data_IF_974686725454
#
_entry.id   IF_974686725454
#
_cell.length_a   1.000
_cell.length_b   1.000
_cell.length_c   1.000
_cell.angle_alpha   90.00
_cell.angle_beta   90.00
_cell.angle_gamma   90.00
#
_symmetry.space_group_name_H-M   'P 1'
#
loop_
_entity.id
_entity.type
_entity.pdbx_description
1 polymer ?
#
# COMPACT_ATOMS: atom_id res chain seq x y z
N UNK A 1 -26.79 -1.07 -7.92
CA UNK A 1 -25.87 -0.73 -7.41
C UNK A 1 -25.23 -1.42 -6.59
N UNK A 2 -23.95 -2.23 -6.96
CA UNK A 2 -23.54 -3.41 -5.70
C UNK A 2 -22.69 -2.10 -5.29
N UNK A 3 -22.88 -1.82 -3.74
CA UNK A 3 -21.76 -1.63 -2.67
C UNK A 3 -20.21 -2.07 -2.51
N UNK A 4 -19.58 -1.12 -3.04
CA UNK A 4 -17.94 -1.56 -2.50
C UNK A 4 -18.02 -2.74 -1.72
N UNK A 5 -17.57 -3.95 -1.80
CA UNK A 5 -17.28 -4.57 -0.08
C UNK A 5 -16.45 -4.17 0.58
N UNK A 6 -16.64 -3.58 1.70
CA UNK A 6 -15.77 -2.86 2.82
C UNK A 6 -15.12 -4.02 3.71
N UNK A 7 -13.92 -4.43 3.63
CA UNK A 7 -13.10 -5.10 4.44
C UNK A 7 -13.52 -4.34 6.30
N UNK A 8 -13.17 -5.18 7.43
CA UNK A 8 -14.21 -4.84 8.40
C UNK A 8 -13.21 -3.92 8.63
N UNK A 9 -11.72 -3.67 9.06
CA UNK A 9 -10.50 -2.47 8.89
C UNK A 9 -10.52 -1.44 8.51
N UNK A 10 -11.26 -1.25 7.14
CA UNK A 10 -11.62 0.15 6.30
C UNK A 10 -12.21 1.15 7.20
N UNK A 11 -11.38 2.08 7.46
CA UNK A 11 -12.06 3.47 7.72
C UNK A 11 -12.22 4.44 6.25
N UNK A 12 -13.59 4.89 5.73
CA UNK A 12 -13.73 6.13 4.95
C UNK A 12 -12.46 7.26 5.40
N UNK A 13 -12.42 8.04 4.61
CA UNK A 13 -11.51 9.06 5.05
C UNK A 13 -12.70 10.71 4.12
N UNK A 14 -12.71 11.02 5.39
CA UNK A 14 -13.78 12.41 5.27
C UNK A 14 -13.13 13.16 4.11
N UNK A 15 -11.92 13.75 4.41
CA UNK A 15 -11.06 14.80 3.92
C UNK A 15 -9.46 14.30 3.81
N UNK A 16 -8.69 14.92 2.94
CA UNK A 16 -7.20 14.70 2.55
C UNK A 16 -6.40 15.01 3.85
N UNK A 17 -7.38 15.71 5.26
CA UNK A 17 -6.24 15.87 6.31
C UNK A 17 -6.59 15.09 7.26
N UNK A 18 -7.04 13.83 6.90
CA UNK A 18 -7.03 12.39 7.66
C UNK A 18 -6.04 11.41 7.19
N UNK A 19 -5.28 11.62 6.37
CA UNK A 19 -4.25 11.26 5.20
C UNK A 19 -3.08 11.52 5.93
N UNK A 20 -1.86 10.53 6.04
CA UNK A 20 -0.61 11.22 6.53
C UNK A 20 0.30 10.12 5.77
N UNK A 21 1.73 10.85 5.69
CA UNK A 21 2.37 10.29 5.30
C UNK A 21 2.76 8.55 5.80
N UNK A 22 2.58 7.28 5.16
CA UNK A 22 3.05 6.28 5.63
C UNK A 22 1.90 5.64 5.60
N UNK A 23 0.85 6.19 5.24
CA UNK A 23 -0.80 5.66 5.38
C UNK A 23 -1.07 4.51 4.21
N UNK A 24 -1.24 3.42 4.68
CA UNK A 24 -2.22 2.67 3.62
C UNK A 24 -4.10 3.44 3.70
N UNK A 25 -3.79 3.84 1.92
CA UNK A 25 -4.87 4.18 1.93
C UNK A 25 -5.26 2.92 0.63
N UNK A 26 -6.62 2.69 0.23
CA UNK A 26 -7.55 2.32 -0.73
C UNK A 26 -8.27 3.49 -1.69
N UNK A 27 -8.35 3.15 -3.38
CA UNK A 27 -9.59 3.89 -3.67
C UNK A 27 -9.98 2.65 -4.63
N UNK A 28 -11.28 2.60 -5.12
CA UNK A 28 -12.01 2.01 -5.98
C UNK A 28 -11.62 2.28 -7.20
N UNK A 29 -11.40 1.30 -8.31
CA UNK A 29 -10.98 1.53 -9.46
C UNK A 29 -12.33 0.66 -10.22
N UNK A 30 -12.41 0.77 -11.36
CA UNK A 30 -13.67 0.39 -12.21
C UNK A 30 -13.94 -1.69 -12.50
N UNK A 31 -14.43 -1.89 -13.00
CA UNK A 31 -15.06 -3.46 -12.22
C UNK A 31 -14.45 -4.47 -12.54
N UNK A 32 -12.83 -4.67 -13.14
CA UNK A 32 -12.16 -5.58 -13.06
C UNK A 32 -10.99 -4.99 -11.73
N UNK A 33 -10.96 -4.07 -11.36
CA UNK A 33 -9.99 -4.04 -10.01
C UNK A 33 -10.20 -2.99 -9.33
N UNK A 34 -11.25 -4.10 -8.71
CA UNK A 34 -12.58 -3.27 -7.74
C UNK A 34 -11.70 -2.40 -6.85
N UNK A 35 -10.30 -2.73 -6.05
CA UNK A 35 -9.56 -1.91 -4.92
C UNK A 35 -8.42 -1.86 -5.21
N UNK A 36 -7.57 -0.42 -5.05
CA UNK A 36 -6.07 -0.28 -5.48
C UNK A 36 -5.63 0.46 -4.53
N UNK A 37 -4.96 -0.48 -3.84
CA UNK A 37 -4.08 -0.36 -2.61
C UNK A 37 -2.52 0.48 -2.90
N UNK A 38 -2.19 1.27 -2.12
CA UNK A 38 -1.08 2.16 -1.88
C UNK A 38 -0.63 2.80 -0.71
N UNK A 39 0.24 3.09 -0.72
CA UNK A 39 1.05 3.98 0.66
C UNK A 39 1.47 5.10 -0.01
N UNK A 40 0.94 6.08 1.03
CA UNK A 40 1.20 7.49 0.92
C UNK A 40 2.34 8.12 1.52
N UNK A 41 3.03 8.61 -0.18
CA UNK A 41 4.08 8.92 0.38
C UNK A 41 4.40 10.77 0.42
N UNK A 42 3.34 11.30 -0.21
CA UNK A 42 3.59 13.12 0.23
C UNK A 42 1.50 13.37 -0.29
N UNK A 43 1.62 14.56 0.71
CA UNK A 43 0.00 14.80 0.35
C UNK A 43 0.75 16.36 -0.07
N UNK A 44 -0.38 17.26 -0.74
CA UNK A 44 -0.49 18.66 -0.74
C UNK A 44 -1.70 18.68 -0.59
N UNK A 45 -2.08 19.26 0.63
CA UNK A 45 -3.49 19.95 0.80
C UNK A 45 -4.50 21.27 0.00
N UNK A 46 -3.14 21.82 -0.62
CA UNK A 46 -3.81 22.91 -1.50
C UNK A 46 -4.53 22.67 -2.92
N UNK A 47 -3.80 21.81 -3.65
CA UNK A 47 -3.76 20.99 -4.62
C UNK A 47 -4.76 19.74 -4.54
N UNK A 48 -5.46 19.48 -3.43
CA UNK A 48 -5.87 18.04 -2.92
C UNK A 48 -5.65 17.15 -4.09
N UNK A 49 -3.84 16.68 -3.72
CA UNK A 49 -2.98 15.50 -4.25
C UNK A 49 -2.31 14.77 -2.97
N UNK A 50 -2.00 13.63 -3.90
CA UNK A 50 -1.43 12.71 -2.93
C UNK A 50 -0.32 12.31 -4.03
N UNK A 51 1.13 11.61 -3.70
CA UNK A 51 2.01 11.11 -4.17
C UNK A 51 2.13 9.63 -3.48
N UNK A 52 2.14 8.84 -4.29
CA UNK A 52 1.69 7.65 -3.46
C UNK A 52 2.35 6.35 -4.31
N UNK A 53 3.17 5.15 -3.65
CA UNK A 53 3.84 4.09 -3.89
C UNK A 53 3.29 3.41 -4.07
N UNK A 54 2.70 2.16 -4.59
CA UNK A 54 1.87 1.07 -5.42
C UNK A 54 2.32 0.19 -6.48
N UNK A 55 2.54 -1.44 -6.22
CA UNK A 55 2.51 -2.10 -7.43
C UNK A 55 1.36 -1.92 -8.30
N UNK A 56 2.09 -1.98 -9.64
CA UNK A 56 1.17 -2.06 -10.85
C UNK A 56 1.86 -3.68 -11.45
N UNK A 57 0.90 -4.49 -11.73
CA UNK A 57 1.23 -5.30 -12.47
C UNK A 57 2.36 -4.86 -13.96
N UNK A 58 2.87 -5.36 -14.34
CA UNK A 58 4.18 -5.60 -15.50
C UNK A 58 5.33 -4.52 -15.05
N UNK A 59 4.41 -3.33 -14.12
CA UNK A 59 5.67 -2.06 -13.85
C UNK A 59 6.41 -2.05 -12.79
N UNK A 60 5.97 -3.35 -11.71
CA UNK A 60 6.73 -3.12 -10.35
C UNK A 60 5.78 -2.44 -9.00
N UNK A 61 6.53 -1.63 -8.45
CA UNK A 61 6.33 -0.61 -7.55
C UNK A 61 6.70 0.25 -8.42
N UNK A 62 5.62 1.35 -8.80
CA UNK A 62 6.12 2.56 -9.09
C UNK A 62 5.12 3.85 -8.17
N UNK A 63 5.95 5.36 -8.13
CA UNK A 63 5.55 6.39 -7.65
C UNK A 63 4.38 7.20 -8.46
N UNK A 64 3.26 7.91 -7.72
CA UNK A 64 2.26 8.35 -8.73
C UNK A 64 1.83 9.75 -8.03
N UNK A 65 1.87 10.64 -8.66
CA UNK A 65 0.71 11.85 -8.67
C UNK A 65 -0.55 11.44 -8.48
N UNK A 66 -1.30 11.75 -7.39
CA UNK A 66 -3.42 10.93 -7.78
C UNK A 66 -3.81 12.57 -7.17
N UNK A 67 -5.03 12.40 -7.65
CA UNK A 67 -5.77 13.57 -6.97
C UNK A 67 -6.58 13.07 -5.87
N UNK A 68 -6.83 13.37 -4.90
CA UNK A 68 -7.74 13.14 -3.57
C UNK A 68 -9.44 12.91 -4.32
N UNK A 69 -9.94 11.84 -4.37
CA UNK A 69 -11.12 11.65 -4.78
C UNK A 69 -11.81 10.82 -4.31
N UNK A 70 -13.04 11.56 -3.58
CA UNK A 70 -13.65 9.77 -2.76
C UNK A 70 -14.37 9.24 -3.39
N UNK A 71 -14.53 8.03 -2.93
CA UNK A 71 -14.46 7.46 -1.80
C UNK A 71 -12.89 7.31 -1.99
N UNK A 72 -12.66 7.37 -0.60
CA UNK A 72 -11.11 6.93 -0.40
C UNK A 72 -11.36 6.33 1.18
N UNK A 73 -10.12 5.39 1.46
CA UNK A 73 -10.29 4.36 2.65
C UNK A 73 -9.25 4.36 2.74
N UNK A 74 -8.88 4.76 4.56
CA UNK A 74 -7.54 4.06 4.99
C UNK A 74 -7.90 3.06 5.83
N UNK A 75 -7.02 1.72 5.49
CA UNK A 75 -6.67 0.27 6.24
C UNK A 75 -6.38 0.78 7.40
N UNK A 76 -7.02 0.12 8.46
CA UNK A 76 -6.34 0.34 9.75
C UNK A 76 -5.58 -1.06 10.39
N UNK A 77 -4.86 -0.71 11.19
CA UNK A 77 -4.12 -2.09 11.95
C UNK A 77 -3.67 -1.35 13.27
N UNK A 78 -3.41 -2.52 14.05
CA UNK A 78 -3.48 -2.72 15.55
C UNK A 78 -1.45 -1.82 15.09
N UNK A 79 -1.54 -0.55 16.38
CA UNK A 79 -0.40 0.11 16.31
C UNK A 79 0.73 -0.66 16.44
N UNK A 80 0.79 -1.59 17.47
CA UNK A 80 2.05 -2.77 17.66
C UNK A 80 2.29 -3.67 15.99
N UNK A 81 1.72 -3.61 15.32
CA UNK A 81 2.07 -4.21 14.23
C UNK A 81 2.62 -3.42 12.99
N UNK A 82 2.70 -2.11 13.19
CA UNK A 82 3.13 -0.89 12.08
C UNK A 82 4.23 -0.73 12.40
N UNK A 83 5.27 -1.04 11.08
CA UNK A 83 6.15 0.05 11.17
C UNK A 83 6.22 1.70 11.24
N UNK A 84 6.70 2.46 11.63
CA UNK A 84 6.64 3.64 11.95
C UNK A 84 6.45 4.40 10.26
N UNK A 85 6.01 5.79 10.09
CA UNK A 85 6.00 6.20 8.93
C UNK A 85 6.93 6.55 7.52
N UNK A 86 7.99 6.78 8.29
CA UNK A 86 9.40 7.07 7.83
C UNK A 86 9.89 5.33 7.05
N UNK A 87 10.09 4.43 8.07
CA UNK A 87 10.33 3.01 7.78
C UNK A 87 9.71 2.45 6.48
N UNK A 88 7.74 2.94 6.67
CA UNK A 88 7.28 2.58 5.66
C UNK A 88 7.53 3.08 4.20
N UNK A 89 7.96 4.47 4.21
CA UNK A 89 8.07 4.92 2.66
C UNK A 89 9.67 3.98 2.36
N UNK A 90 10.47 4.33 3.18
CA UNK A 90 11.71 3.27 2.94
C UNK A 90 11.43 2.01 2.11
N UNK A 91 10.74 1.11 2.74
CA UNK A 91 10.33 0.33 2.70
C UNK A 91 9.79 0.09 1.70
N UNK A 92 8.68 0.69 1.10
CA UNK A 92 8.22 1.02 -0.21
C UNK A 92 8.84 1.22 -1.20
N UNK A 93 9.68 2.18 -0.83
CA UNK A 93 10.79 2.87 -1.87
C UNK A 93 11.76 1.59 -2.27
N UNK A 94 12.61 0.89 -1.04
CA UNK A 94 13.26 -0.28 -1.55
C UNK A 94 12.95 -0.96 -2.94
N UNK A 95 11.62 -1.15 -3.03
CA UNK A 95 11.15 -2.18 -3.77
C UNK A 95 10.67 -1.53 -5.37
N UNK A 96 10.87 -0.20 -5.44
CA UNK A 96 10.71 0.13 -7.06
C UNK A 96 11.43 -0.45 -7.80
N UNK A 97 11.29 -0.39 -8.88
CA UNK A 97 12.50 -1.16 -9.81
C UNK A 97 12.24 -2.68 -9.93
N UNK A 98 11.75 -3.29 -8.95
CA UNK A 98 11.44 -5.13 -8.84
C UNK A 98 10.61 -5.47 -9.26
N UNK A 99 11.01 -5.85 -10.57
CA UNK A 99 9.65 -6.34 -11.54
C UNK A 99 9.18 -7.87 -11.42
N UNK A 100 9.39 -8.22 -10.10
CA UNK A 100 9.12 -9.67 -9.90
C UNK A 100 9.19 -9.66 -8.43
N UNK A 101 7.23 -9.37 -8.43
CA UNK A 101 6.42 -9.88 -7.43
C UNK A 101 5.93 -11.39 -8.10
N UNK A 102 6.42 -12.53 -7.81
CA UNK A 102 5.90 -13.93 -8.77
C UNK A 102 4.50 -14.23 -7.47
N UNK A 103 4.07 -13.30 -7.74
CA UNK A 103 2.26 -13.83 -7.25
C UNK A 103 0.66 -13.44 -7.91
N UNK A 104 -0.47 -14.08 -8.45
CA UNK A 104 -0.76 -14.25 -9.34
C UNK A 104 -1.97 -12.80 -8.68
N UNK A 105 -2.87 -12.17 -10.21
CA UNK A 105 -3.84 -12.10 -10.09
C UNK A 105 -3.83 -10.30 -9.13
N UNK A 106 -3.73 -9.30 -9.97
CA UNK A 106 -3.51 -7.98 -9.64
C UNK A 106 -3.94 -6.60 -8.49
N UNK A 107 -5.24 -7.74 -7.50
CA UNK A 107 -5.56 -7.27 -6.32
C UNK A 107 -4.56 -7.69 -5.05
N UNK A 108 -3.92 -8.96 -5.18
CA UNK A 108 -3.17 -9.40 -4.23
C UNK A 108 -2.05 -8.71 -4.19
N UNK A 109 -1.52 -8.60 -5.04
CA UNK A 109 0.11 -8.01 -5.32
C UNK A 109 -0.15 -6.11 -4.37
N UNK A 110 -0.83 -5.81 -5.44
CA UNK A 110 -0.93 -4.54 -4.25
C UNK A 110 -1.37 -4.17 -3.02
N UNK A 111 -2.47 -4.98 -2.61
CA UNK A 111 -2.80 -5.16 -1.07
C UNK A 111 -2.03 -5.81 -0.38
N UNK A 112 -1.10 -7.17 -1.19
CA UNK A 112 0.12 -7.77 -0.28
C UNK A 112 1.17 -6.72 0.05
N UNK A 113 1.62 -5.95 -1.17
CA UNK A 113 2.75 -4.73 -0.85
C UNK A 113 2.60 -4.11 -0.09
N UNK A 114 1.11 -2.94 0.25
CA UNK A 114 0.87 -2.31 1.18
C UNK A 114 1.08 -2.90 2.65
N UNK A 115 0.34 -4.00 2.93
CA UNK A 115 0.56 -4.60 3.61
C UNK A 115 2.06 -5.03 4.43
N UNK A 116 2.86 -5.47 3.27
CA UNK A 116 3.95 -5.68 3.83
C UNK A 116 5.18 -4.64 4.45
N UNK A 117 4.18 -3.52 3.14
CA UNK A 117 4.82 -1.94 3.44
C UNK A 117 5.07 -1.59 5.20
N UNK A 118 3.42 -1.90 5.44
CA UNK A 118 3.10 -1.42 6.78
C UNK A 118 3.65 -2.06 7.74
N UNK A 119 3.77 -3.48 7.82
CA UNK A 119 3.57 -4.89 8.60
C UNK A 119 4.95 -5.71 8.97
N UNK A 120 5.17 -5.58 7.47
CA UNK A 120 6.23 -6.76 7.09
C UNK A 120 5.83 -8.24 6.93
N UNK A 121 4.43 -8.61 7.13
CA UNK A 121 3.92 -9.64 7.38
C UNK A 121 3.60 -9.25 5.27
N UNK A 122 3.40 -10.88 4.94
CA UNK A 122 2.60 -11.00 4.02
C UNK A 122 1.62 -12.12 4.32
N UNK A 123 0.80 -12.29 3.23
CA UNK A 123 -0.56 -13.28 3.17
C UNK A 123 0.17 -14.98 3.38
N UNK A 124 -0.88 -15.33 4.97
CA UNK A 124 0.02 -16.91 4.45
C UNK A 124 -0.27 -17.91 3.38
N UNK A 125 1.02 -18.15 3.19
CA UNK A 125 1.00 -19.29 1.83
C UNK A 125 1.74 -18.56 0.58
N UNK A 126 2.20 -17.16 1.29
CA UNK A 126 3.08 -16.46 0.23
C UNK A 126 4.53 -16.34 0.36
N UNK A 127 4.82 -17.85 -0.68
CA UNK A 127 6.19 -18.34 -0.88
C UNK A 127 6.43 -17.12 -1.61
N UNK A 128 7.30 -15.83 -1.40
CA UNK A 128 7.93 -15.21 -2.42
C UNK A 128 9.57 -14.89 -1.98
N UNK A 129 10.09 -15.40 -3.06
CA UNK A 129 11.83 -15.67 -2.67
C UNK A 129 12.22 -13.79 -2.62
N UNK A 130 11.52 -13.00 -3.20
CA UNK A 130 11.59 -11.27 -3.21
C UNK A 130 11.64 -10.70 -2.03
N UNK A 131 11.14 -10.88 -0.91
CA UNK A 131 10.58 -10.46 0.22
C UNK A 131 11.46 -10.85 1.21
N UNK A 132 11.55 -12.42 1.62
CA UNK A 132 12.47 -13.09 2.49
C UNK A 132 13.90 -12.40 2.56
N UNK A 133 14.55 -12.33 1.35
CA UNK A 133 16.20 -11.86 1.13
C UNK A 133 16.47 -10.33 2.36
N UNK A 134 15.35 -9.32 2.14
CA UNK A 134 15.38 -8.51 2.88
C UNK A 134 15.88 -8.11 4.44
N UNK A 135 15.32 -9.25 5.08
CA UNK A 135 14.91 -9.52 6.74
C UNK A 135 16.31 -9.99 7.35
N UNK A 136 17.59 -10.51 6.13
CA UNK A 136 18.57 -10.81 7.37
C UNK A 136 19.88 -9.69 7.25
N UNK A 137 19.54 -8.14 7.58
CA UNK A 137 20.81 -7.75 7.80
C UNK A 137 20.86 -7.31 9.32
N UNK A 138 20.28 -7.15 10.08
CA UNK A 138 20.50 -6.57 11.60
C UNK A 138 20.86 -7.70 12.72
N UNK A 139 21.49 -8.87 12.26
CA UNK A 139 22.18 -9.57 13.35
C UNK A 139 23.76 -10.11 13.09
N UNK A 140 24.32 -8.86 13.34
CA UNK A 140 25.49 -9.07 13.62
C UNK A 140 26.08 -7.76 14.50
N UNK A 141 26.25 -8.34 16.21
CA UNK A 141 26.82 -7.94 16.90
C UNK A 141 28.44 -7.89 17.09
#
# INVERSE_FOLDING_TARGET
MTRPILDHSDKMVKSIEELHIGDHAVIARWCLHPRCHFIIKDINKEEQTMIVLRFKHEKGVVEELIPFKKPVYKVIYEEYECFPPNEVIERAAKKKGKKTLEYNIFSNNCKSFARWCKTGRLPSGSLVRGYHQDENLNEEV
#
